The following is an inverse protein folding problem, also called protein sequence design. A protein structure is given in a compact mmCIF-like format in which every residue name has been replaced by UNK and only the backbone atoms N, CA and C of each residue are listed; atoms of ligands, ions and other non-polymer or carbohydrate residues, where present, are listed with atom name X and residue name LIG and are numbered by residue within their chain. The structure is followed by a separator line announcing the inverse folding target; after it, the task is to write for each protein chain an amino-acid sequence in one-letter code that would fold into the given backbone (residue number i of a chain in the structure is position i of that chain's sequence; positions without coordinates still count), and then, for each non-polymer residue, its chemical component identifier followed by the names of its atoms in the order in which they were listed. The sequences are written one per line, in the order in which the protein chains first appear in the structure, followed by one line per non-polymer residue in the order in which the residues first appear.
data_IF_544267706401
#
_entry.id   IF_544267706401
#
_cell.length_a   1.000
_cell.length_b   1.000
_cell.length_c   1.000
_cell.angle_alpha   90.00
_cell.angle_beta   90.00
_cell.angle_gamma   90.00
#
_symmetry.space_group_name_H-M   'P 1'
#
loop_
_entity.id
_entity.type
_entity.pdbx_description
1 polymer ?
#
# COMPACT_ATOMS: atom_id res chain seq x y z
N UNK A 1 -18.25 35.91 4.13
CA UNK A 1 -17.32 35.08 2.91
C UNK A 1 -17.65 34.13 3.80
N UNK A 2 -17.63 32.79 3.53
CA UNK A 2 -18.06 31.97 4.43
C UNK A 2 -17.87 30.60 3.63
N UNK A 3 -16.91 29.83 4.20
CA UNK A 3 -17.39 28.45 4.18
C UNK A 3 -15.53 28.20 5.35
N UNK A 4 -15.18 27.68 5.90
CA UNK A 4 -15.64 26.75 6.77
C UNK A 4 -14.93 25.34 6.40
N UNK A 5 -13.89 25.19 6.07
CA UNK A 5 -13.12 23.98 5.88
C UNK A 5 -13.32 22.82 7.03
N UNK A 6 -14.41 21.63 7.37
CA UNK A 6 -14.61 21.08 8.10
C UNK A 6 -13.65 20.24 8.80
N UNK A 7 -13.55 19.62 9.96
CA UNK A 7 -12.19 18.47 10.19
C UNK A 7 -12.29 17.86 9.33
N UNK A 8 -11.15 17.38 9.10
CA UNK A 8 -10.47 15.81 8.74
C UNK A 8 -10.39 15.00 9.82
N UNK A 9 -11.21 14.12 9.77
CA UNK A 9 -11.69 13.25 10.64
C UNK A 9 -10.54 12.04 10.84
N UNK A 10 -9.67 11.35 11.82
CA UNK A 10 -8.62 10.97 11.47
C UNK A 10 -8.68 9.16 11.02
N UNK A 11 -9.05 8.96 9.86
CA UNK A 11 -10.05 7.99 9.17
C UNK A 11 -9.12 7.29 8.62
N UNK A 12 -8.17 7.61 7.72
CA UNK A 12 -8.29 7.04 6.04
C UNK A 12 -6.68 7.67 5.67
N UNK A 13 -5.86 8.07 6.38
CA UNK A 13 -4.24 8.41 6.29
C UNK A 13 -3.49 6.92 6.15
N UNK A 14 -3.92 6.09 7.41
CA UNK A 14 -3.61 4.80 7.26
C UNK A 14 -2.92 3.59 6.18
N UNK A 15 -4.19 3.85 5.54
CA UNK A 15 -4.53 3.08 4.09
C UNK A 15 -3.93 3.38 2.67
N UNK A 16 -3.39 4.58 2.93
CA UNK A 16 -2.77 5.04 1.72
C UNK A 16 -1.92 3.99 1.13
N UNK A 17 -0.52 3.63 2.27
CA UNK A 17 0.41 2.73 2.01
C UNK A 17 0.10 1.18 1.63
N UNK A 18 -1.48 0.57 1.98
CA UNK A 18 -1.78 -0.65 1.94
C UNK A 18 -2.26 -0.80 0.29
N UNK A 19 -2.79 -2.02 0.25
CA UNK A 19 -3.26 -2.65 -1.34
C UNK A 19 -4.62 -2.50 -1.27
N UNK A 20 -5.15 -2.30 -0.10
CA UNK A 20 -6.47 -1.61 0.16
C UNK A 20 -6.99 -0.44 -0.78
N UNK A 21 -5.96 0.56 -0.23
CA UNK A 21 -5.77 1.63 -1.38
C UNK A 21 -6.04 1.63 -2.64
N UNK A 22 -5.69 1.06 -3.48
CA UNK A 22 -5.98 0.43 -4.63
C UNK A 22 -6.67 0.06 -5.16
N UNK A 23 -7.43 -1.22 -4.19
CA UNK A 23 -8.59 -1.58 -4.68
C UNK A 23 -9.75 -0.22 -4.98
N UNK A 24 -9.65 0.44 -3.58
CA UNK A 24 -11.00 1.04 -3.37
C UNK A 24 -10.80 2.79 -4.65
N UNK A 25 -9.47 2.65 -5.45
CA UNK A 25 -9.54 3.34 -6.47
C UNK A 25 -10.01 2.59 -7.92
N UNK A 26 -10.16 1.24 -8.31
CA UNK A 26 -10.61 0.45 -8.84
C UNK A 26 -11.91 -0.01 -8.57
N UNK A 27 -12.55 0.55 -7.54
CA UNK A 27 -14.14 0.04 -6.90
C UNK A 27 -14.89 -0.09 -8.16
N UNK A 28 -14.87 1.77 -8.49
CA UNK A 28 -15.81 2.16 -9.32
C UNK A 28 -15.26 1.33 -10.89
N UNK A 29 -14.33 1.32 -11.13
CA UNK A 29 -14.34 -0.03 -12.61
C UNK A 29 -14.88 -1.40 -12.01
N UNK A 30 -15.00 -1.84 -10.98
CA UNK A 30 -15.60 -3.01 -10.94
C UNK A 30 -16.85 -3.13 -10.70
N UNK A 31 -17.58 -2.28 -10.78
CA UNK A 31 -18.81 -1.96 -10.33
C UNK A 31 -19.23 -2.92 -9.24
N UNK A 32 -18.88 -2.60 -8.32
CA UNK A 32 -18.98 -2.95 -6.73
C UNK A 32 -20.01 -2.95 -6.54
N UNK A 33 -21.09 -4.19 -5.88
CA UNK A 33 -22.55 -3.44 -5.12
C UNK A 33 -21.88 -2.99 -3.69
N UNK A 34 -22.89 -2.47 -3.31
CA UNK A 34 -22.82 -1.75 -2.17
C UNK A 34 -22.86 -2.93 -1.38
N UNK A 35 -23.06 -3.92 -0.98
CA UNK A 35 -22.94 -4.98 -0.14
C UNK A 35 -21.39 -5.43 -0.77
N UNK A 36 -20.55 -5.46 -1.72
CA UNK A 36 -19.68 -5.70 -1.53
C UNK A 36 -18.27 -4.70 -0.89
N UNK A 37 -18.85 -3.56 -1.32
CA UNK A 37 -18.24 -2.22 -0.76
C UNK A 37 -17.93 -2.53 0.82
N UNK A 38 -19.33 -2.93 1.64
CA UNK A 38 -19.26 -2.96 2.99
C UNK A 38 -18.69 -4.57 3.41
N UNK A 39 -18.81 -5.31 3.39
CA UNK A 39 -17.78 -6.45 3.23
C UNK A 39 -16.10 -5.81 3.21
N UNK A 40 -16.02 -5.08 2.15
CA UNK A 40 -14.58 -4.40 1.94
C UNK A 40 -14.26 -3.59 2.89
N UNK A 41 -14.97 -2.73 3.29
CA UNK A 41 -15.07 -2.17 4.17
C UNK A 41 -14.38 -2.52 5.82
N UNK A 42 -15.33 -3.59 6.07
CA UNK A 42 -15.35 -4.81 7.45
C UNK A 42 -13.98 -4.99 6.99
N UNK A 43 -13.49 -5.70 6.13
CA UNK A 43 -11.90 -6.64 6.20
C UNK A 43 -10.86 -5.44 6.18
N UNK A 44 -11.61 -4.25 5.74
CA UNK A 44 -9.95 -3.24 6.06
C UNK A 44 -10.51 -2.68 7.31
N UNK A 45 -11.32 -2.70 8.51
CA UNK A 45 -11.76 -2.08 9.45
C UNK A 45 -10.54 -3.44 10.76
N UNK A 46 -11.08 -4.75 9.85
CA UNK A 46 -10.91 -5.56 10.62
C UNK A 46 -8.76 -5.55 10.83
N UNK A 47 -8.36 -5.82 9.82
CA UNK A 47 -7.02 -5.26 10.04
C UNK A 47 -6.42 -3.88 10.10
N UNK A 48 -7.38 -3.13 11.11
CA UNK A 48 -6.42 -1.73 10.98
C UNK A 48 -5.46 -1.96 11.65
N UNK A 49 -5.28 -2.63 12.90
CA UNK A 49 -4.63 -2.29 13.93
C UNK A 49 -3.11 -2.90 13.68
N UNK A 50 -3.28 -4.28 12.66
CA UNK A 50 -2.46 -4.75 12.50
C UNK A 50 -1.43 -3.86 11.28
N UNK A 51 -2.70 -3.29 10.49
CA UNK A 51 -1.76 -2.11 9.17
C UNK A 51 -1.00 -1.03 10.25
N UNK A 52 -1.54 -0.51 11.34
CA UNK A 52 -1.10 0.61 12.06
C UNK A 52 -0.23 -0.02 12.70
N UNK A 53 0.26 -1.03 13.38
CA UNK A 53 1.72 -1.54 13.53
C UNK A 53 2.58 -1.88 12.83
N UNK A 54 2.20 -2.00 11.51
CA UNK A 54 3.30 -2.89 10.27
C UNK A 54 3.74 -1.21 9.82
N UNK A 55 3.01 0.03 9.76
CA UNK A 55 3.35 1.01 9.16
C UNK A 55 4.18 2.03 10.16
N UNK A 56 4.01 1.67 11.74
CA UNK A 56 4.97 2.53 12.83
C UNK A 56 6.13 1.51 12.58
N UNK A 57 5.95 0.26 12.74
CA UNK A 57 7.54 -0.67 12.21
C UNK A 57 8.08 -0.05 11.09
N UNK A 58 7.60 0.12 10.13
CA UNK A 58 8.31 0.18 8.45
C UNK A 58 9.12 2.14 8.72
N UNK A 59 7.71 2.77 9.37
CA UNK A 59 8.52 3.82 9.95
C UNK A 59 9.88 4.06 10.73
N UNK A 60 9.51 3.19 11.97
CA UNK A 60 11.14 3.21 12.67
C UNK A 60 11.97 2.85 11.96
N UNK A 61 11.76 1.23 11.08
CA UNK A 61 13.47 0.97 10.36
C UNK A 61 13.46 2.00 9.07
N UNK A 62 12.90 2.47 8.72
CA UNK A 62 13.14 3.87 7.84
C UNK A 62 14.12 4.81 8.48
N UNK A 63 13.39 5.34 9.81
CA UNK A 63 14.45 6.33 10.79
C UNK A 63 15.66 5.81 11.00
N UNK A 64 15.67 4.43 11.34
CA UNK A 64 16.71 3.60 11.58
C UNK A 64 17.91 3.98 10.34
N UNK A 65 17.42 3.30 9.29
CA UNK A 65 18.53 3.54 8.03
C UNK A 65 19.00 4.63 7.91
N UNK A 66 18.12 5.66 7.99
CA UNK A 66 18.44 6.82 7.92
C UNK A 66 19.40 7.54 8.52
N UNK A 67 19.20 7.74 9.79
CA UNK A 67 19.93 8.02 10.69
C UNK A 67 21.61 7.10 10.77
N UNK A 68 21.95 5.74 10.63
CA UNK A 68 22.76 5.00 9.94
C UNK A 68 23.48 6.05 8.79
N UNK A 69 22.76 6.05 7.59
CA UNK A 69 23.12 6.30 6.63
C UNK A 69 24.06 7.96 6.85
N UNK A 70 22.94 8.91 7.27
CA UNK A 70 23.45 10.36 7.79
C UNK A 70 24.08 10.73 8.78
N UNK A 71 25.29 9.63 9.55
CA UNK A 71 25.93 9.98 10.56
C UNK A 71 27.02 10.59 10.48
N UNK A 72 27.91 10.96 11.29
CA UNK A 72 28.98 11.36 10.71
C UNK A 72 30.38 10.26 10.20
N UNK A 73 30.21 9.27 10.88
CA UNK A 73 31.08 8.09 10.34
C UNK A 73 30.47 7.13 9.18
N UNK A 74 31.00 6.34 8.26
CA UNK A 74 30.79 5.61 7.59
C UNK A 74 30.99 4.44 8.53
N UNK A 75 30.09 3.08 8.79
CA UNK A 75 29.29 1.96 9.76
C UNK A 75 28.61 1.30 8.41
N UNK A 76 29.60 0.24 7.58
CA UNK A 76 29.02 -0.70 6.39
C UNK A 76 28.16 -1.94 7.34
N UNK A 77 28.68 -1.86 8.48
CA UNK A 77 28.29 -3.43 9.05
C UNK A 77 26.45 -2.90 9.82
N UNK A 78 26.40 -1.32 10.18
CA UNK A 78 24.97 -0.83 10.91
C UNK A 78 24.40 -0.88 9.53
N UNK A 79 24.75 0.14 8.72
CA UNK A 79 24.09 0.21 7.72
C UNK A 79 23.17 -1.21 6.91
N UNK A 80 24.28 -1.86 7.12
CA UNK A 80 23.72 -3.28 6.51
C UNK A 80 22.70 -3.63 7.46
N UNK A 81 22.73 -3.52 8.34
CA UNK A 81 21.84 -4.53 9.76
C UNK A 81 20.60 -3.93 9.41
N UNK A 82 20.16 -1.69 9.51
CA UNK A 82 19.26 -1.53 9.54
C UNK A 82 19.05 -1.27 7.96
N UNK A 83 19.16 -1.86 6.90
CA UNK A 83 19.43 -2.32 5.82
C UNK A 83 18.13 -3.23 5.53
N UNK A 84 18.48 -4.45 6.34
CA UNK A 84 17.99 -5.86 6.33
C UNK A 84 16.84 -5.70 7.51
N UNK A 85 17.01 -5.08 8.61
CA UNK A 85 15.54 -4.72 9.13
C UNK A 85 14.19 -3.81 8.54
N UNK A 86 14.69 -2.90 7.44
CA UNK A 86 13.91 -2.12 6.49
C UNK A 86 13.13 -3.12 6.02
N UNK A 87 13.97 -4.23 5.01
CA UNK A 87 13.44 -4.81 3.98
C UNK A 87 12.73 -6.22 4.83
N UNK A 88 12.72 -6.53 5.98
CA UNK A 88 11.66 -7.53 6.94
C UNK A 88 10.15 -6.82 7.27
N UNK A 89 10.28 -5.38 7.61
CA UNK A 89 9.53 -4.86 7.62
C UNK A 89 8.71 -4.41 6.54
N UNK A 90 9.27 -3.98 5.64
CA UNK A 90 8.61 -4.63 4.33
C UNK A 90 8.07 -5.62 4.16
N UNK A 91 8.63 -6.98 3.90
CA UNK A 91 8.22 -8.09 3.35
C UNK A 91 6.93 -8.97 4.78
N UNK A 92 6.86 -7.77 6.00
CA UNK A 92 5.66 -8.35 6.47
C UNK A 92 4.42 -7.86 5.90
N UNK A 93 4.58 -6.52 5.34
CA UNK A 93 3.66 -5.17 4.86
C UNK A 93 3.19 -6.58 3.57
N UNK A 94 4.12 -7.05 2.78
CA UNK A 94 3.57 -7.24 1.09
C UNK A 94 2.79 -8.83 1.65
N UNK A 95 3.25 -9.33 3.10
CA UNK A 95 2.99 -10.72 3.26
C UNK A 95 1.45 -10.53 3.53
N UNK A 96 0.89 -9.23 4.44
CA UNK A 96 -0.26 -8.74 4.92
C UNK A 96 -1.49 -8.13 3.70
N UNK A 97 -0.39 -7.64 3.00
CA UNK A 97 -1.09 -7.47 2.04
C UNK A 97 -1.86 -8.14 1.22
N UNK A 98 -1.15 -9.39 0.63
CA UNK A 98 -1.19 -10.24 -0.14
C UNK A 98 -2.75 -11.22 0.80
N UNK A 99 -2.52 -11.18 1.98
CA UNK A 99 -3.74 -11.49 3.04
C UNK A 99 -5.33 -10.79 2.58
N UNK A 100 -5.23 -9.74 2.97
CA UNK A 100 -5.98 -8.99 2.45
C UNK A 100 -6.42 -9.09 1.57
N UNK A 101 -6.13 -9.07 0.07
CA UNK A 101 -6.40 -9.39 -1.05
C UNK A 101 -7.02 -10.20 -1.34
N UNK A 102 -6.49 -11.82 -0.73
CA UNK A 102 -7.07 -12.56 -1.29
C UNK A 102 -8.40 -12.53 -0.80
N UNK A 103 -8.69 -11.94 0.83
CA UNK A 103 -10.05 -11.76 1.12
C UNK A 103 -11.00 -11.11 0.39
N UNK A 104 -10.25 -9.89 -0.02
CA UNK A 104 -11.62 -8.90 -1.29
C UNK A 104 -11.65 -9.68 -2.34
N UNK A 105 -10.25 -10.56 -3.20
CA UNK A 105 -10.69 -11.11 -4.45
C UNK A 105 -12.07 -12.84 -3.99
N UNK A 106 -12.46 -13.22 -2.54
CA UNK A 106 -13.20 -13.79 -2.57
C UNK A 106 -14.41 -13.51 -2.69
N UNK A 107 -14.64 -12.12 -2.13
CA UNK A 107 -16.15 -10.85 -2.46
C UNK A 107 -16.46 -11.05 -4.21
N UNK A 108 -15.46 -11.15 -4.99
CA UNK A 108 -15.55 -10.41 -6.07
C UNK A 108 -16.24 -11.69 -6.72
N UNK A 109 -17.24 -11.41 -7.87
CA UNK A 109 -17.90 -12.46 -9.17
C UNK A 109 -16.64 -12.89 -9.84
N UNK A 110 -17.22 -13.96 -10.37
CA UNK A 110 -15.79 -14.46 -11.45
C UNK A 110 -15.66 -13.34 -12.62
N UNK A 111 -16.72 -12.72 -13.57
CA UNK A 111 -15.96 -11.59 -14.13
C UNK A 111 -15.60 -10.29 -13.56
N UNK A 112 -15.68 -9.77 -12.18
CA UNK A 112 -15.03 -8.84 -11.59
C UNK A 112 -13.46 -9.53 -11.56
N UNK A 113 -13.59 -10.58 -11.18
CA UNK A 113 -11.93 -10.74 -10.68
C UNK A 113 -10.83 -11.06 -12.28
N UNK A 114 -11.73 -11.64 -13.33
CA UNK A 114 -10.78 -11.26 -14.95
C UNK A 114 -10.96 -9.78 -14.92
N UNK A 115 -11.87 -9.13 -14.23
CA UNK A 115 -11.86 -7.96 -14.83
C UNK A 115 -10.47 -7.10 -13.89
N UNK A 116 -10.27 -7.23 -12.74
CA UNK A 116 -9.30 -6.91 -11.97
C UNK A 116 -8.12 -7.45 -12.35
N UNK A 117 -7.81 -8.94 -12.48
CA UNK A 117 -6.47 -8.98 -13.60
C UNK A 117 -6.08 -8.12 -14.86
N UNK A 118 -7.26 -7.68 -15.54
CA UNK A 118 -6.89 -7.27 -16.48
C UNK A 118 -5.94 -5.98 -15.99
N UNK A 119 -6.75 -5.30 -15.20
CA UNK A 119 -6.58 -3.56 -15.20
C UNK A 119 -5.01 -4.05 -14.45
N UNK A 120 -4.68 -4.85 -13.77
CA UNK A 120 -3.36 -5.22 -13.26
C UNK A 120 -2.71 -5.47 -13.97
N UNK A 121 -2.77 -5.80 -15.44
CA UNK A 121 -2.06 -6.29 -16.28
C UNK A 121 -1.58 -5.20 -17.29
N UNK A 122 -2.43 -4.20 -17.28
CA UNK A 122 -2.85 -3.06 -17.90
C UNK A 122 -1.16 -2.13 -17.62
N UNK A 123 -2.06 -2.09 -15.78
CA UNK A 123 -0.79 -1.16 -15.33
C UNK A 123 0.43 -1.28 -14.65
N UNK A 124 0.61 -2.76 -15.28
CA UNK A 124 2.26 -3.25 -15.70
C UNK A 124 2.90 -2.60 -16.51
N UNK A 125 1.87 -2.83 -17.83
CA UNK A 125 2.39 -2.43 -19.29
C UNK A 125 2.57 -1.08 -19.31
N UNK A 126 1.70 -0.27 -18.45
CA UNK A 126 2.06 1.43 -18.54
C UNK A 126 3.30 2.04 -17.32
N UNK A 127 3.75 1.05 -16.37
CA UNK A 127 4.67 1.64 -15.80
C UNK A 127 5.69 0.89 -16.60
N UNK A 128 5.72 -0.04 -17.26
CA UNK A 128 7.21 -0.49 -17.70
C UNK A 128 7.53 0.22 -19.25
N UNK A 129 6.44 0.65 -19.41
CA UNK A 129 6.52 1.73 -20.91
C UNK A 129 7.19 2.99 -19.94
N UNK A 130 6.78 3.71 -19.08
CA UNK A 130 6.74 5.39 -18.91
C UNK A 130 8.87 4.64 -17.94
N UNK A 131 8.84 3.68 -17.45
CA UNK A 131 10.34 3.20 -17.28
C UNK A 131 11.27 3.76 -17.99
N UNK A 132 10.34 2.75 -19.42
CA UNK A 132 11.69 3.17 -20.68
C UNK A 132 11.37 4.14 -21.25
N UNK A 133 10.59 5.44 -20.89
CA UNK A 133 10.49 6.44 -21.60
C UNK A 133 11.44 7.82 -20.50
N UNK A 134 11.43 7.28 -19.47
CA UNK A 134 12.16 7.98 -18.73
C UNK A 134 13.64 7.53 -18.64
N UNK A 135 14.22 6.27 -18.77
CA UNK A 135 15.48 6.16 -19.17
C UNK A 135 15.98 6.14 -20.36
N UNK A 136 15.06 6.88 -20.92
CA UNK A 136 15.95 7.59 -23.12
C UNK A 136 16.03 8.75 -22.41
N UNK A 137 15.52 10.03 -21.68
CA UNK A 137 15.44 11.30 -21.26
C UNK A 137 17.05 11.25 -20.70
N UNK A 138 18.11 10.70 -20.52
CA UNK A 138 19.15 11.18 -19.91
C UNK A 138 20.38 9.95 -21.09
#
# INVERSE_FOLDING_TARGET
MGRRGGPEGPGFQGLRGTILGPIQMIASQLNLSDAQKDQIKAIAQSHRDEWQSLADHVGTARRGLRAAITSGTFDEALVRDKSAALGQAEADVAAASARAFGEVFQILTQEQQAKLRSLQAEGQRRRGQEGRQRGRAF
#
